data_IF_035792510229
#
_entry.id   IF_035792510229
#
_cell.length_a   1.000
_cell.length_b   1.000
_cell.length_c   1.000
_cell.angle_alpha   90.00
_cell.angle_beta   90.00
_cell.angle_gamma   90.00
#
_symmetry.space_group_name_H-M   'P 1'
#
loop_
_entity.id
_entity.type
_entity.pdbx_description
1 polymer ?
#
# COMPACT_ATOMS: atom_id res chain seq x y z
N UNK A 1 -4.05 20.54 3.86
CA UNK A 1 -3.65 19.61 2.33
C UNK A 1 -4.22 17.90 2.53
N UNK A 2 -5.19 17.88 1.51
CA UNK A 2 -5.66 16.53 2.05
C UNK A 2 -4.86 15.75 1.19
N UNK A 3 -4.80 14.63 1.42
CA UNK A 3 -3.71 13.14 0.49
C UNK A 3 -4.46 12.99 -0.22
N UNK A 4 -3.72 13.08 -1.66
CA UNK A 4 -4.49 12.59 -2.91
C UNK A 4 -3.59 11.35 -3.32
N UNK A 5 -4.41 10.04 -3.69
CA UNK A 5 -3.65 9.15 -3.84
C UNK A 5 -3.84 8.63 -5.36
N UNK A 6 -3.00 8.59 -6.29
CA UNK A 6 -3.21 8.18 -7.28
C UNK A 6 -2.52 6.78 -7.66
N UNK A 7 -2.98 6.06 -8.67
CA UNK A 7 -2.45 4.47 -8.85
C UNK A 7 -1.77 4.86 -10.38
N UNK A 8 -0.83 4.30 -10.38
CA UNK A 8 0.54 4.00 -11.62
C UNK A 8 0.51 2.92 -12.51
N UNK A 9 0.76 2.37 -13.33
CA UNK A 9 0.69 1.36 -13.87
C UNK A 9 1.76 1.38 -14.72
N UNK A 10 2.53 -0.02 -15.05
CA UNK A 10 3.28 0.01 -15.85
C UNK A 10 3.77 0.61 -17.34
N UNK A 11 2.39 1.20 -17.84
CA UNK A 11 2.34 1.58 -19.16
C UNK A 11 2.72 3.24 -19.03
N UNK A 12 2.63 4.01 -17.82
CA UNK A 12 2.90 5.28 -17.18
C UNK A 12 1.43 5.88 -16.96
N UNK A 13 0.42 5.15 -16.95
CA UNK A 13 -1.09 5.49 -16.80
C UNK A 13 -1.00 6.03 -15.47
N UNK A 14 -1.40 7.11 -14.95
CA UNK A 14 -1.75 7.49 -13.66
C UNK A 14 -3.34 7.85 -13.42
N UNK A 15 -3.83 7.30 -12.40
CA UNK A 15 -5.46 7.12 -12.46
C UNK A 15 -5.38 7.40 -10.60
N UNK A 16 -6.27 8.66 -10.33
CA UNK A 16 -6.44 9.22 -9.36
C UNK A 16 -7.77 8.39 -8.57
N UNK A 17 -7.27 7.98 -7.50
CA UNK A 17 -8.34 7.48 -6.47
C UNK A 17 -9.01 8.82 -5.97
N UNK A 18 -10.11 8.98 -6.22
CA UNK A 18 -11.54 9.94 -5.48
C UNK A 18 -11.81 9.34 -4.14
N UNK A 19 -10.54 10.09 -3.01
CA UNK A 19 -11.36 9.73 -1.79
C UNK A 19 -12.25 10.70 -1.23
N UNK A 20 -12.90 10.57 0.17
CA UNK A 20 -14.07 10.93 0.44
C UNK A 20 -13.47 12.66 0.94
N UNK A 21 -13.87 14.00 0.22
CA UNK A 21 -13.44 15.13 0.81
C UNK A 21 -13.48 15.30 2.39
N UNK A 22 -14.64 14.67 3.54
CA UNK A 22 -14.37 14.64 4.74
C UNK A 22 -13.48 13.54 5.20
N UNK A 23 -13.41 12.60 4.72
CA UNK A 23 -12.16 11.53 5.32
C UNK A 23 -11.07 12.60 5.34
N UNK A 24 -10.40 12.01 6.45
CA UNK A 24 -8.69 12.31 6.62
C UNK A 24 -8.06 11.34 5.86
N UNK A 25 -8.30 11.54 4.92
CA UNK A 25 -8.13 10.52 3.80
C UNK A 25 -6.98 10.29 2.95
N UNK A 26 -6.54 9.16 2.66
CA UNK A 26 -5.33 8.60 2.54
C UNK A 26 -4.42 8.39 3.67
N UNK A 27 -4.99 9.14 5.00
CA UNK A 27 -4.70 8.29 6.39
C UNK A 27 -5.07 6.65 6.45
N UNK A 28 -6.30 6.46 6.20
CA UNK A 28 -6.33 4.93 6.46
C UNK A 28 -5.79 3.85 5.89
N UNK A 29 -5.97 4.28 4.44
CA UNK A 29 -4.79 3.27 3.65
C UNK A 29 -3.29 3.17 3.72
N UNK A 30 -2.64 4.52 4.66
CA UNK A 30 -1.23 4.53 4.88
C UNK A 30 -1.74 4.11 6.36
N UNK A 31 -2.11 4.40 7.54
CA UNK A 31 -2.76 3.91 9.06
C UNK A 31 -2.83 2.54 9.10
N UNK A 32 -3.53 1.66 7.74
CA UNK A 32 -3.81 0.32 8.23
C UNK A 32 -2.67 -0.42 7.70
N UNK A 33 -2.12 -0.16 6.73
CA UNK A 33 0.11 -0.51 6.19
C UNK A 33 0.92 -0.34 7.09
N UNK A 34 1.10 0.84 7.70
CA UNK A 34 1.96 1.50 8.88
C UNK A 34 2.11 0.10 9.80
N UNK A 35 0.54 -0.05 11.15
CA UNK A 35 1.10 -0.30 11.79
C UNK A 35 1.07 -2.46 11.40
N UNK A 36 0.58 -2.43 9.89
CA UNK A 36 0.98 -4.41 9.58
C UNK A 36 2.60 -4.34 9.61
N UNK A 37 2.68 -3.32 8.40
CA UNK A 37 4.13 -3.36 8.71
C UNK A 37 4.94 -3.04 9.93
N UNK A 38 4.43 -2.72 10.80
CA UNK A 38 5.17 -2.93 12.52
C UNK A 38 4.94 -3.97 12.85
N UNK A 39 4.23 -4.71 12.92
CA UNK A 39 3.65 -6.45 12.85
C UNK A 39 4.82 -7.08 12.26
N UNK A 40 4.70 -6.83 11.18
CA UNK A 40 5.84 -7.69 10.64
C UNK A 40 7.27 -7.40 10.57
N UNK A 41 7.89 -6.41 10.81
CA UNK A 41 9.24 -5.86 11.34
C UNK A 41 9.18 -6.27 12.96
N UNK A 42 8.35 -6.80 13.62
CA UNK A 42 8.91 -7.55 14.85
C UNK A 42 9.12 -6.35 16.21
N UNK A 43 8.81 -4.74 15.99
CA UNK A 43 8.96 -4.09 16.42
C UNK A 43 7.61 -3.66 17.62
N UNK A 44 7.75 -3.53 18.41
CA UNK A 44 6.40 -3.47 19.72
C UNK A 44 6.38 -2.60 20.37
N UNK A 45 6.72 -1.62 20.24
CA UNK A 45 7.23 -0.59 21.65
C UNK A 45 5.83 0.68 21.60
N UNK A 46 4.80 0.54 20.92
CA UNK A 46 3.80 1.20 21.40
C UNK A 46 2.82 0.50 21.94
N UNK A 47 2.24 0.99 23.02
CA UNK A 47 0.71 0.95 23.67
C UNK A 47 -0.87 0.60 22.73
N UNK A 48 -0.65 2.08 21.58
CA UNK A 48 -1.91 1.94 20.44
C UNK A 48 -1.50 0.69 19.80
N UNK A 49 -0.65 0.00 19.59
CA UNK A 49 0.12 -0.92 18.37
C UNK A 49 -0.45 -2.10 18.89
N UNK A 50 -0.33 -2.59 20.14
CA UNK A 50 -0.92 -3.76 20.59
C UNK A 50 -2.00 -4.06 20.56
N UNK A 51 -3.19 -3.31 20.78
CA UNK A 51 -4.55 -3.02 20.29
C UNK A 51 -5.07 -3.75 19.04
N UNK A 52 -4.24 -3.70 17.95
CA UNK A 52 -4.01 -3.90 16.55
C UNK A 52 -3.60 -5.17 16.06
N UNK A 53 -2.31 -5.43 17.14
CA UNK A 53 -2.09 -6.44 16.80
C UNK A 53 -2.85 -7.77 17.25
N UNK A 54 -3.31 -7.23 18.76
CA UNK A 54 -4.60 -8.26 19.16
C UNK A 54 -5.92 -8.25 18.34
N UNK A 55 -5.89 -7.36 17.68
CA UNK A 55 -7.06 -7.66 16.73
C UNK A 55 -7.03 -8.49 15.85
N UNK A 56 -5.73 -8.04 14.67
CA UNK A 56 -5.62 -8.98 13.94
C UNK A 56 -5.80 -10.53 14.23
N UNK A 57 -5.05 -10.68 15.44
CA UNK A 57 -4.30 -12.30 16.28
C UNK A 57 -5.81 -12.56 16.39
N UNK A 58 -6.93 -12.02 16.81
CA UNK A 58 -8.15 -12.53 16.99
C UNK A 58 -9.03 -12.91 16.13
N UNK A 59 -8.11 -12.65 14.88
CA UNK A 59 -8.92 -13.45 13.55
C UNK A 59 -8.68 -14.60 13.24
N UNK A 60 -7.60 -15.16 13.68
CA UNK A 60 -7.24 -16.73 13.79
C UNK A 60 -6.80 -17.51 12.24
N UNK A 61 -8.18 -17.63 11.19
CA UNK A 61 -7.84 -18.57 10.33
C UNK A 61 -8.37 -17.03 9.09
N UNK A 62 -8.48 -15.60 9.43
CA UNK A 62 -8.50 -14.89 8.61
C UNK A 62 -7.08 -13.63 8.35
N UNK A 63 -6.44 -14.72 9.17
CA UNK A 63 -5.12 -13.90 9.48
C UNK A 63 -4.20 -14.03 8.22
N UNK A 64 -4.29 -15.10 7.77
CA UNK A 64 -3.27 -15.46 6.75
C UNK A 64 -4.11 -14.88 5.37
N UNK A 65 -4.82 -15.05 5.46
CA UNK A 65 -5.64 -13.82 4.51
C UNK A 65 -5.13 -12.73 4.25
N UNK A 66 -5.55 -12.39 5.85
CA UNK A 66 -5.18 -10.64 5.93
C UNK A 66 -3.69 -10.50 5.47
N UNK A 67 -3.06 -11.49 6.07
CA UNK A 67 -1.09 -11.01 6.04
C UNK A 67 -1.05 -11.44 4.24
N UNK A 68 -1.39 -12.28 3.69
CA UNK A 68 -1.07 -12.18 2.43
C UNK A 68 -1.54 -10.46 1.38
N UNK A 69 -2.70 -10.59 1.69
CA UNK A 69 -3.71 -9.16 0.89
C UNK A 69 -2.88 -8.24 1.81
N UNK A 70 -2.09 -7.79 2.53
CA UNK A 70 -1.77 -6.69 3.33
C UNK A 70 -0.28 -6.61 2.74
N UNK A 71 0.27 -7.60 3.05
CA UNK A 71 1.88 -8.06 2.45
C UNK A 71 1.90 -7.45 0.96
N UNK A 72 1.08 -7.88 -0.17
CA UNK A 72 1.21 -7.35 -1.32
C UNK A 72 0.82 -5.76 -1.34
N UNK A 73 -0.29 -5.32 -0.06
CA UNK A 73 -0.11 -3.65 -0.34
C UNK A 73 0.88 -3.46 0.11
N UNK A 74 1.25 -3.40 1.12
CA UNK A 74 2.59 -2.72 1.56
C UNK A 74 4.00 -2.77 1.00
N UNK A 75 4.39 -3.19 0.13
CA UNK A 75 5.07 -3.13 -0.71
C UNK A 75 4.79 -2.49 -1.99
N UNK A 76 3.21 -2.48 -2.05
CA UNK A 76 2.90 -1.27 -2.76
C UNK A 76 3.14 0.19 -2.79
N UNK A 77 3.20 0.46 -1.35
CA UNK A 77 2.91 1.80 -0.81
C UNK A 77 4.00 2.21 -0.64
N UNK A 78 5.33 1.56 -0.29
CA UNK A 78 6.31 2.41 0.80
C UNK A 78 7.39 2.88 -0.12
N UNK A 79 8.18 4.09 0.06
CA UNK A 79 8.60 4.80 -1.18
C UNK A 79 9.94 4.98 -1.19
N UNK A 80 10.94 4.80 -0.59
CA UNK A 80 12.52 5.58 -0.62
C UNK A 80 13.25 5.45 -1.33
N UNK A 81 13.05 4.26 -2.18
CA UNK A 81 14.15 3.62 -3.37
C UNK A 81 13.01 3.50 -4.67
N UNK A 82 11.34 3.99 -4.53
CA UNK A 82 10.68 3.96 -5.35
C UNK A 82 10.22 5.17 -6.39
N UNK A 83 10.39 6.19 -6.03
CA UNK A 83 10.33 7.21 -6.92
C UNK A 83 11.40 7.46 -7.75
N UNK A 84 12.54 6.57 -7.69
CA UNK A 84 13.81 6.85 -8.66
C UNK A 84 13.98 5.36 -9.49
N UNK A 85 13.49 6.39 -11.31
CA UNK A 85 13.61 5.27 -12.30
C UNK A 85 15.00 4.96 -12.03
N UNK A 86 15.05 4.05 -13.59
CA UNK A 86 16.88 3.61 -13.54
C UNK A 86 17.73 4.64 -13.59
N UNK A 87 17.20 5.58 -14.63
CA UNK A 87 18.03 6.34 -15.07
C UNK A 87 18.20 7.01 -13.92
N UNK A 88 17.75 7.27 -12.79
CA UNK A 88 17.83 8.84 -11.45
C UNK A 88 18.96 8.68 -10.76
N UNK A 89 19.60 7.65 -10.84
CA UNK A 89 20.61 7.43 -9.69
C UNK A 89 20.99 8.80 -9.60
N UNK A 90 21.75 9.70 -10.39
CA UNK A 90 22.44 10.75 -9.85
C UNK A 90 21.56 11.68 -9.43
N UNK A 91 20.03 11.79 -9.28
CA UNK A 91 19.24 12.06 -8.22
C UNK A 91 19.26 11.69 -7.22
N UNK A 92 19.05 10.25 -6.80
CA UNK A 92 18.98 9.48 -5.81
C UNK A 92 20.62 9.71 -4.87
N UNK A 93 21.39 10.08 -5.25
CA UNK A 93 22.36 10.09 -4.52
C UNK A 93 22.75 11.71 -4.02
N UNK A 94 22.27 12.93 -5.13
CA UNK A 94 22.32 14.03 -4.46
C UNK A 94 21.01 14.17 -3.23
N UNK A 95 19.45 13.43 -3.21
CA UNK A 95 18.91 13.50 -2.23
C UNK A 95 19.20 12.42 -1.15
N UNK A 96 20.36 11.57 -1.44
CA UNK A 96 20.86 10.63 -0.24
C UNK A 96 22.06 10.66 0.01
N UNK A 97 22.63 11.43 0.13
CA UNK A 97 24.05 12.07 0.08
C UNK A 97 25.45 11.00 0.92
N UNK A 98 24.67 10.29 2.02
CA UNK A 98 24.97 8.83 3.07
C UNK A 98 25.18 7.67 2.59
N UNK A 99 24.04 7.43 1.21
CA UNK A 99 24.19 6.32 1.47
C UNK A 99 25.39 5.84 0.08
N UNK A 100 26.04 4.86 0.35
CA UNK A 100 27.19 4.43 -0.44
C UNK A 100 26.84 3.18 -1.30
N UNK A 101 26.14 3.55 -2.61
CA UNK A 101 26.12 2.87 -3.46
C UNK A 101 26.37 3.32 -4.91
N UNK A 102 26.73 1.72 -5.34
CA UNK A 102 27.32 2.19 -6.77
C UNK A 102 26.43 2.58 -7.51
N UNK A 103 26.08 2.73 -9.10
CA UNK A 103 25.02 2.79 -10.33
C UNK A 103 24.23 1.64 -10.41
N UNK A 104 25.32 0.44 -10.86
CA UNK A 104 25.16 -0.72 -10.88
C UNK A 104 24.24 -1.44 -9.69
N UNK A 105 24.34 -1.12 -8.35
CA UNK A 105 23.51 -1.71 -7.19
C UNK A 105 22.37 -0.62 -6.93
N UNK A 106 22.41 0.67 -7.46
CA UNK A 106 20.93 1.28 -7.70
C UNK A 106 19.78 0.77 -8.89
N UNK A 107 20.84 0.28 -10.22
CA UNK A 107 19.85 -0.10 -10.74
C UNK A 107 19.28 -1.66 -10.60
N UNK A 108 20.23 -2.42 -9.78
CA UNK A 108 19.81 -3.56 -9.34
C UNK A 108 18.63 -3.42 -8.63
N UNK A 109 18.94 -2.65 -7.51
CA UNK A 109 17.74 -2.51 -6.69
C UNK A 109 16.60 -1.83 -7.17
N UNK A 110 16.39 -1.03 -8.01
CA UNK A 110 14.99 -0.44 -8.92
C UNK A 110 14.74 -1.60 -10.00
N UNK A 111 15.94 -2.42 -10.20
CA UNK A 111 15.06 -3.88 -11.00
C UNK A 111 14.34 -4.61 -10.30
N UNK A 112 14.93 -5.05 -8.52
CA UNK A 112 14.20 -5.83 -8.02
C UNK A 112 12.93 -5.04 -7.92
N UNK A 113 13.13 -3.94 -7.08
CA UNK A 113 11.63 -3.07 -7.29
C UNK A 113 10.54 -3.50 -7.94
N UNK A 114 11.39 -2.74 -9.53
CA UNK A 114 10.38 -3.57 -10.36
C UNK A 114 9.88 -4.47 -10.42
N UNK A 115 10.37 -5.91 -10.43
CA UNK A 115 10.23 -7.13 -10.19
C UNK A 115 9.06 -7.70 -8.68
N UNK A 116 8.71 -6.75 -7.83
CA UNK A 116 8.52 -6.38 -6.52
C UNK A 116 7.05 -5.63 -6.91
N UNK A 117 6.75 -4.79 -8.08
CA UNK A 117 5.29 -4.35 -8.63
C UNK A 117 4.19 -5.73 -8.63
N UNK A 118 3.13 -5.88 -8.01
CA UNK A 118 2.30 -6.60 -7.81
C UNK A 118 1.23 -7.10 -9.13
N UNK A 119 1.10 -8.10 -9.42
CA UNK A 119 0.18 -8.52 -10.66
C UNK A 119 -1.15 -7.47 -10.54
N UNK A 120 -1.80 -7.07 -11.96
CA UNK A 120 -3.16 -6.25 -11.32
C UNK A 120 -4.08 -7.13 -11.00
N UNK A 121 -4.45 -8.30 -11.18
CA UNK A 121 -4.97 -9.26 -10.98
C UNK A 121 -5.10 -9.66 -9.74
N UNK A 122 -4.14 -9.83 -9.07
CA UNK A 122 -3.55 -10.48 -7.47
C UNK A 122 -4.13 -9.19 -6.57
N UNK A 123 -3.80 -8.05 -6.96
CA UNK A 123 -3.98 -6.93 -6.54
C UNK A 123 -5.15 -6.18 -5.61
N UNK A 124 -6.05 -6.95 -7.36
CA UNK A 124 -7.58 -6.53 -7.57
C UNK A 124 -8.28 -7.47 -6.62
N UNK A 125 -7.79 -8.59 -6.75
CA UNK A 125 -8.37 -9.83 -5.90
C UNK A 125 -8.11 -9.67 -4.05
N UNK A 126 -7.25 -9.09 -3.58
CA UNK A 126 -6.52 -9.16 -2.34
C UNK A 126 -7.18 -7.60 -1.85
N UNK A 127 -7.54 -6.14 -2.47
CA UNK A 127 -8.11 -5.66 -2.02
C UNK A 127 -9.56 -5.84 -1.98
N UNK A 128 -10.09 -6.48 -2.87
CA UNK A 128 -11.61 -7.51 -2.63
C UNK A 128 -11.51 -7.98 -1.47
N UNK A 129 -10.48 -8.98 -1.42
CA UNK A 129 -10.97 -9.78 -0.04
C UNK A 129 -10.72 -9.18 1.55
N UNK A 130 -10.37 -7.85 1.20
CA UNK A 130 -9.78 -7.45 2.50
C UNK A 130 -10.80 -6.24 2.56
N UNK A 131 -12.42 -5.82 1.44
CA UNK A 131 -13.03 -4.99 1.91
C UNK A 131 -14.12 -6.29 2.38
N UNK A 132 -14.20 -7.43 1.60
CA UNK A 132 -14.99 -8.36 2.13
C UNK A 132 -14.79 -8.81 3.72
N UNK A 133 -13.70 -8.87 4.21
CA UNK A 133 -13.33 -8.98 5.35
C UNK A 133 -13.78 -8.50 6.29
N UNK A 134 -13.37 -7.03 6.16
CA UNK A 134 -13.88 -5.95 7.08
C UNK A 134 -15.61 -5.42 7.06
N UNK A 135 -16.19 -5.92 5.46
CA UNK A 135 -17.58 -6.26 6.27
C UNK A 135 -17.79 -7.02 6.80
N UNK A 136 -17.30 -8.56 6.83
CA UNK A 136 -17.83 -9.58 7.48
C UNK A 136 -17.51 -9.22 9.20
N UNK A 137 -16.50 -8.67 9.25
CA UNK A 137 -15.44 -8.75 10.32
C UNK A 137 -16.58 -7.63 11.24
N UNK A 138 -16.52 -6.56 10.58
CA UNK A 138 -16.85 -5.23 11.40
C UNK A 138 -16.30 -4.86 12.63
N UNK A 139 -14.50 -4.66 12.09
CA UNK A 139 -13.97 -3.97 13.22
C UNK A 139 -14.17 -2.99 13.97
N UNK A 140 -14.29 -2.97 15.05
CA UNK A 140 -14.56 -1.74 16.22
C UNK A 140 -13.84 -0.10 15.32
N UNK A 141 -14.50 0.86 15.31
CA UNK A 141 -13.67 2.05 14.72
C UNK A 141 -12.32 2.07 16.20
N UNK A 142 -11.56 2.44 15.36
CA UNK A 142 -10.26 2.97 15.92
C UNK A 142 -9.76 4.52 15.24
N UNK A 143 -8.62 4.70 15.91
CA UNK A 143 -7.88 6.05 14.84
C UNK A 143 -7.35 5.85 13.69
N UNK A 144 -7.18 4.20 13.59
CA UNK A 144 -7.08 4.01 12.07
C UNK A 144 -7.88 3.21 11.28
N UNK A 145 -9.13 2.87 11.92
CA UNK A 145 -9.90 2.51 10.72
C UNK A 145 -11.10 3.43 11.45
N UNK A 146 -11.89 3.22 10.36
CA UNK A 146 -13.32 3.73 10.53
C UNK A 146 -14.03 3.39 9.52
N UNK A 147 -15.42 2.36 9.96
CA UNK A 147 -16.04 1.64 8.62
C UNK A 147 -16.21 2.33 7.56
N UNK A 148 -16.73 3.35 7.20
CA UNK A 148 -17.36 3.83 6.35
C UNK A 148 -16.64 4.33 5.64
N UNK A 149 -15.75 4.98 6.22
CA UNK A 149 -14.24 5.71 4.98
C UNK A 149 -13.43 4.71 4.88
N UNK A 150 -13.07 3.53 5.66
CA UNK A 150 -12.24 2.98 4.89
C UNK A 150 -12.48 2.26 3.89
N UNK A 151 -13.76 1.39 4.33
CA UNK A 151 -14.57 0.83 3.41
C UNK A 151 -14.73 1.22 1.41
N UNK A 152 -15.09 3.51 1.88
CA UNK A 152 -15.13 3.49 0.62
C UNK A 152 -13.95 3.81 -0.07
N UNK A 153 -12.99 3.77 1.00
CA UNK A 153 -11.25 4.30 0.37
C UNK A 153 -10.84 2.55 -0.29
N UNK A 154 -11.03 1.48 0.40
CA UNK A 154 -10.40 0.42 -0.52
C UNK A 154 -11.39 0.03 -1.87
N UNK A 155 -12.74 0.47 -1.54
CA UNK A 155 -13.58 0.44 -2.95
C UNK A 155 -13.49 0.99 -4.12
N UNK A 156 -12.33 2.80 -3.66
CA UNK A 156 -12.19 3.55 -4.99
C UNK A 156 -10.75 2.85 -5.29
N UNK A 157 -9.64 2.35 -4.55
CA UNK A 157 -8.99 1.96 -5.21
C UNK A 157 -9.14 0.15 -5.82
N UNK A 158 -9.86 -0.78 -5.39
CA UNK A 158 -10.50 -2.02 -5.77
C UNK A 158 -10.99 -1.35 -7.94
N UNK A 159 -11.40 -0.32 -7.21
CA UNK A 159 -12.59 0.19 -8.56
C UNK A 159 -11.29 0.89 -10.02
N UNK A 160 -10.26 1.41 -9.13
CA UNK A 160 -9.15 2.15 -10.04
C UNK A 160 -7.96 0.82 -10.49
N UNK A 161 -7.97 -0.02 -9.78
CA UNK A 161 -7.19 -1.32 -10.45
C UNK A 161 -8.08 -1.92 -11.40
N UNK A 162 -9.24 -2.15 -10.97
CA UNK A 162 -10.26 -3.03 -12.18
C UNK A 162 -10.46 -2.64 -13.44
N UNK A 163 -10.21 -1.10 -13.16
CA UNK A 163 -9.82 -0.13 -14.47
C UNK A 163 -8.78 -0.29 -15.15
N UNK A 164 -7.49 -0.03 -14.15
CA UNK A 164 -5.91 -0.81 -14.56
C UNK A 164 -6.36 -2.03 -15.73
N UNK A 165 -7.28 -2.96 -14.92
CA UNK A 165 -7.05 -4.49 -15.09
C UNK A 165 -7.66 -4.20 -17.00
N UNK A 166 -8.21 -3.83 -16.92
CA UNK A 166 -9.26 -3.43 -18.24
C UNK A 166 -8.37 -2.52 -19.78
N UNK A 167 -7.52 -2.02 -18.80
CA UNK A 167 -6.67 -1.65 -20.00
C UNK A 167 -5.30 -2.78 -19.77
N UNK A 168 -5.40 -3.74 -19.50
CA UNK A 168 -4.57 -4.79 -19.56
C UNK A 168 -2.77 -4.40 -19.39
N UNK A 169 -2.85 -3.42 -18.07
CA UNK A 169 -1.69 -3.68 -17.16
C UNK A 169 -1.42 -5.11 -16.82
N UNK A 170 -0.03 -5.05 -16.58
CA UNK A 170 0.47 -6.06 -15.77
C UNK A 170 0.88 -5.75 -14.20
N UNK A 171 1.23 -4.43 -13.57
CA UNK A 171 1.86 -4.57 -12.54
C UNK A 171 0.94 -2.87 -12.56
N UNK A 172 0.76 -2.10 -11.12
CA UNK A 172 0.12 -1.26 -10.68
C UNK A 172 0.84 -0.94 -9.44
N UNK A 173 0.90 0.56 -9.36
CA UNK A 173 1.70 1.18 -7.68
C UNK A 173 0.62 2.11 -6.84
N UNK A 174 0.80 2.41 -6.36
CA UNK A 174 -0.48 3.08 -5.47
C UNK A 174 1.30 4.61 -4.65
N UNK A 175 0.61 5.42 -4.81
CA UNK A 175 1.18 6.82 -4.64
C UNK A 175 0.73 7.96 -4.14
N UNK A 176 1.19 8.59 -3.42
CA UNK A 176 0.61 9.56 -2.31
C UNK A 176 1.18 11.11 -2.39
N UNK A 177 0.68 11.78 -2.53
CA UNK A 177 0.89 13.28 -2.44
C UNK A 177 0.29 14.20 -1.89
#
# INVERSE_FOLDING_TARGET
>A
MGVTAMLETDQGEFIDIMLNENAYAGRALNSFIVPISVFFSGDSDHDSEDQITQWIYSMNITMDILNQCTHRLFHSCYPYLWDYGKNDYSRYIEENPHENISEDEFIHMIDMLDSTWTDALLLYHDVGMLINLFKVKKPVNTWWYEEESTIDELNALYNAIGFAIKSQVKNVRLVFD
#
